data_IF_452723990684
#
_entry.id   IF_452723990684
#
_cell.length_a   1.000
_cell.length_b   1.000
_cell.length_c   1.000
_cell.angle_alpha   90.00
_cell.angle_beta   90.00
_cell.angle_gamma   90.00
#
_symmetry.space_group_name_H-M   'P 1'
#
loop_
_entity.id
_entity.type
_entity.pdbx_description
1 polymer ?
#
# COMPACT_ATOMS: atom_id res chain seq x y z
N UNK A 1 -21.66 9.83 10.82
CA UNK A 1 -20.12 10.11 10.34
C UNK A 1 -18.91 10.01 11.03
N UNK A 2 -18.45 9.31 11.41
CA UNK A 2 -17.00 8.39 11.69
C UNK A 2 -15.98 9.77 11.53
N UNK A 3 -15.16 10.46 12.40
CA UNK A 3 -14.29 11.45 12.48
C UNK A 3 -12.83 10.88 11.42
N UNK A 4 -12.09 11.29 10.66
CA UNK A 4 -11.04 10.46 10.24
C UNK A 4 -10.34 10.29 11.48
N UNK A 5 -10.03 10.99 12.19
CA UNK A 5 -9.11 10.67 13.27
C UNK A 5 -8.85 9.36 14.16
N UNK A 6 -11.34 9.63 14.74
CA UNK A 6 -11.29 7.67 15.39
C UNK A 6 -10.61 6.59 15.07
N UNK A 7 -10.81 6.52 13.57
CA UNK A 7 -10.66 5.89 12.84
C UNK A 7 -9.07 5.64 13.21
N UNK A 8 -7.95 6.34 12.80
CA UNK A 8 -6.88 6.27 12.59
C UNK A 8 -6.09 6.16 14.56
N UNK A 9 -6.83 6.37 15.41
CA UNK A 9 -6.28 6.01 16.66
C UNK A 9 -7.02 4.67 17.17
N UNK A 10 -7.92 3.96 15.86
CA UNK A 10 -7.94 2.78 16.16
C UNK A 10 -7.37 1.74 15.54
N UNK A 11 -6.63 2.45 14.34
CA UNK A 11 -5.55 1.63 13.93
C UNK A 11 -4.00 1.69 14.55
N UNK A 12 -4.11 2.77 15.41
CA UNK A 12 -2.87 2.97 15.67
C UNK A 12 -2.86 2.32 16.99
N UNK A 13 -3.64 1.65 17.69
CA UNK A 13 -4.20 0.87 18.46
C UNK A 13 -3.71 -0.71 18.36
N UNK A 14 -3.80 -0.89 17.12
CA UNK A 14 -4.00 -2.46 16.31
C UNK A 14 -2.32 -2.46 15.80
N UNK A 15 -1.94 -1.01 15.60
CA UNK A 15 -0.98 -1.38 14.64
C UNK A 15 0.29 -0.20 14.73
N UNK A 16 1.02 -1.20 16.30
CA UNK A 16 2.42 -0.07 16.25
C UNK A 16 3.01 0.66 16.01
N UNK A 17 3.37 0.00 14.62
CA UNK A 17 4.07 0.63 13.45
C UNK A 17 3.86 2.18 13.37
N UNK A 18 2.30 2.15 13.02
CA UNK A 18 2.37 3.09 12.79
C UNK A 18 1.98 4.32 13.94
N UNK A 19 2.04 4.05 15.27
CA UNK A 19 2.37 5.35 15.97
C UNK A 19 3.79 5.76 16.22
N UNK A 20 4.72 4.30 16.00
CA UNK A 20 6.02 4.92 16.10
C UNK A 20 6.39 5.55 14.63
N UNK A 21 5.97 5.21 13.73
CA UNK A 21 5.96 6.34 12.60
C UNK A 21 5.28 7.81 13.09
N UNK A 22 3.91 7.92 13.41
CA UNK A 22 3.82 9.31 13.53
C UNK A 22 4.53 10.11 14.92
N UNK A 23 5.22 9.40 16.11
CA UNK A 23 5.85 9.80 16.63
C UNK A 23 7.21 10.73 16.28
N UNK A 24 7.73 9.63 14.75
CA UNK A 24 9.06 10.17 14.53
C UNK A 24 8.71 11.33 13.59
N UNK A 25 7.69 11.78 12.71
CA UNK A 25 7.22 12.29 12.37
C UNK A 25 7.36 13.91 13.24
N UNK A 26 6.52 13.70 14.25
CA UNK A 26 6.59 15.09 15.52
C UNK A 26 7.61 15.41 15.66
N UNK A 27 8.51 14.46 15.82
CA UNK A 27 9.78 14.31 16.56
C UNK A 27 10.33 14.96 15.31
N UNK A 28 10.42 14.91 14.02
CA UNK A 28 11.02 16.02 12.71
C UNK A 28 10.65 17.15 12.58
N UNK A 29 8.92 17.52 13.00
CA UNK A 29 8.40 18.54 12.73
C UNK A 29 9.31 19.25 13.79
N UNK A 30 9.22 18.91 15.14
CA UNK A 30 9.62 19.61 15.98
C UNK A 30 11.34 20.50 15.75
N UNK A 31 12.18 18.88 15.21
CA UNK A 31 13.44 19.69 14.33
C UNK A 31 13.37 20.74 13.58
N UNK A 32 12.51 20.37 13.06
CA UNK A 32 12.37 21.82 11.76
C UNK A 32 11.94 23.17 12.29
N UNK A 33 10.68 23.21 13.89
CA UNK A 33 10.76 24.35 14.05
C UNK A 33 11.99 24.76 15.04
N UNK A 34 12.67 24.24 15.78
CA UNK A 34 13.94 24.37 16.11
C UNK A 34 15.34 25.04 15.32
N UNK A 35 15.20 24.94 13.76
CA UNK A 35 16.38 24.18 12.93
C UNK A 35 16.80 26.32 12.87
N UNK A 36 17.35 26.65 12.21
CA UNK A 36 18.16 27.63 11.74
C UNK A 36 18.00 27.22 9.78
N UNK A 37 17.55 28.81 9.16
CA UNK A 37 16.02 28.37 8.31
C UNK A 37 17.40 28.18 6.93
N UNK A 38 18.44 28.11 6.83
CA UNK A 38 19.37 26.91 5.77
C UNK A 38 19.40 25.36 6.17
N UNK A 39 18.58 24.63 6.95
CA UNK A 39 18.14 23.56 7.28
C UNK A 39 16.91 23.23 7.28
N UNK A 40 16.36 24.27 7.29
CA UNK A 40 15.08 23.69 7.39
C UNK A 40 14.18 23.25 6.07
N UNK A 41 14.55 23.95 5.00
CA UNK A 41 14.39 23.22 3.60
C UNK A 41 14.53 21.62 3.36
N UNK A 42 15.64 21.02 4.13
CA UNK A 42 16.90 19.90 4.35
C UNK A 42 15.68 18.96 5.05
N UNK A 43 15.22 20.05 6.27
CA UNK A 43 14.46 18.71 7.22
C UNK A 43 13.13 18.92 7.21
N UNK A 44 12.78 19.94 5.87
CA UNK A 44 10.65 19.59 5.29
C UNK A 44 10.87 18.89 4.61
N UNK A 45 12.01 18.64 3.60
CA UNK A 45 11.73 17.36 2.33
C UNK A 45 11.89 15.94 3.43
N UNK A 46 12.78 16.17 4.43
CA UNK A 46 12.65 14.37 5.47
C UNK A 46 11.65 14.45 5.88
N UNK A 47 10.83 15.41 6.69
CA UNK A 47 9.66 14.99 7.24
C UNK A 47 8.61 15.18 6.12
N UNK A 48 8.46 15.24 4.59
CA UNK A 48 7.55 14.99 3.76
C UNK A 48 7.32 13.85 3.23
N UNK A 49 8.83 13.38 3.48
CA UNK A 49 8.95 11.98 3.15
C UNK A 49 8.43 11.15 4.11
N UNK A 50 8.70 11.10 5.55
CA UNK A 50 8.24 10.50 6.61
C UNK A 50 6.40 10.39 6.55
N UNK A 51 6.13 11.70 6.43
CA UNK A 51 4.64 11.53 6.04
C UNK A 51 4.17 10.56 4.77
N UNK A 52 4.97 10.77 4.18
CA UNK A 52 4.73 9.92 2.50
C UNK A 52 4.21 8.30 2.80
N UNK A 53 5.59 8.15 3.20
CA UNK A 53 5.89 6.66 3.80
C UNK A 53 4.43 6.13 4.83
N UNK A 54 4.30 7.29 5.84
CA UNK A 54 3.03 6.86 6.95
C UNK A 54 1.59 6.56 6.20
N UNK A 55 1.19 7.17 4.84
CA UNK A 55 0.02 7.19 4.35
C UNK A 55 -0.09 5.52 4.07
N UNK A 56 1.42 5.38 3.28
CA UNK A 56 1.77 4.18 3.00
C UNK A 56 0.63 2.80 3.35
N UNK A 57 1.57 2.93 4.86
CA UNK A 57 1.22 2.21 6.15
C UNK A 57 -0.55 2.22 6.59
N UNK A 58 -1.08 3.50 6.55
CA UNK A 58 -1.73 3.44 6.86
C UNK A 58 -3.60 3.63 5.86
N UNK A 59 -2.72 3.22 5.03
CA UNK A 59 -3.64 2.52 3.52
C UNK A 59 -3.67 0.79 3.64
N UNK A 60 -2.42 0.27 3.60
CA UNK A 60 -2.69 -0.88 4.28
C UNK A 60 -3.34 -1.72 5.46
N UNK A 61 -2.99 -0.77 6.55
CA UNK A 61 -4.09 -1.04 7.71
C UNK A 61 -5.57 -1.37 7.72
N UNK A 62 -5.63 -0.05 6.77
CA UNK A 62 -7.16 -0.41 6.21
C UNK A 62 -7.50 -1.21 5.69
N UNK A 63 -6.50 -1.88 4.35
CA UNK A 63 -7.14 -2.57 3.59
C UNK A 63 -6.94 -3.77 4.56
N UNK A 64 -6.11 -4.26 5.49
CA UNK A 64 -6.25 -5.72 6.54
C UNK A 64 -7.49 -5.41 7.06
N UNK A 65 -7.65 -4.60 8.07
CA UNK A 65 -8.84 -4.72 8.61
C UNK A 65 -10.17 -4.63 8.14
N UNK A 66 -10.32 -4.28 6.48
CA UNK A 66 -11.23 -4.42 5.62
C UNK A 66 -11.52 -6.05 5.26
N UNK A 67 -10.48 -6.79 4.73
CA UNK A 67 -10.36 -7.95 4.64
C UNK A 67 -10.37 -8.81 5.61
N UNK A 68 -10.11 -8.65 7.05
CA UNK A 68 -9.84 -9.51 7.78
C UNK A 68 -10.95 -10.53 8.00
N UNK A 69 -11.95 -10.11 7.55
CA UNK A 69 -13.16 -10.78 8.10
C UNK A 69 -13.66 -12.03 6.98
N UNK A 70 -13.04 -11.45 5.92
CA UNK A 70 -13.24 -12.32 4.19
C UNK A 70 -12.33 -13.87 3.96
N UNK A 71 -11.40 -13.61 4.98
CA UNK A 71 -9.96 -14.74 5.17
C UNK A 71 -9.59 -15.57 6.04
N UNK A 72 -8.84 -16.67 6.20
CA UNK A 72 -8.97 -17.89 7.20
C UNK A 72 -7.51 -16.73 8.31
N UNK A 73 -7.03 -16.40 7.51
CA UNK A 73 -5.67 -15.26 7.63
C UNK A 73 -5.49 -14.46 7.29
N UNK A 74 -4.90 -13.38 7.68
CA UNK A 74 -4.17 -11.98 7.06
C UNK A 74 -2.53 -11.90 7.71
N UNK A 75 -1.45 -12.27 7.18
CA UNK A 75 -0.62 -11.87 7.45
C UNK A 75 0.26 -10.50 7.57
N UNK A 76 0.86 -10.08 9.13
CA UNK A 76 1.21 -8.81 9.30
C UNK A 76 2.38 -9.10 8.63
N UNK A 77 2.91 -10.06 8.75
CA UNK A 77 4.63 -10.07 8.57
C UNK A 77 5.04 -10.25 6.88
N UNK A 78 5.91 -9.31 6.51
CA UNK A 78 7.04 -9.44 5.24
C UNK A 78 7.04 -10.43 4.86
N UNK A 79 6.43 -10.92 3.91
CA UNK A 79 6.77 -12.53 3.27
C UNK A 79 7.82 -11.71 2.15
N UNK A 80 9.56 -11.99 2.63
CA UNK A 80 10.31 -11.90 1.78
C UNK A 80 10.45 -13.42 0.74
N UNK A 81 10.35 -12.91 -0.36
CA UNK A 81 10.35 -13.55 -1.71
C UNK A 81 11.45 -13.40 -2.59
N UNK A 82 12.31 -14.56 -3.47
CA UNK A 82 13.53 -14.09 -4.34
C UNK A 82 12.75 -13.76 -5.01
N UNK A 83 13.23 -12.85 -6.43
CA UNK A 83 12.80 -12.57 -7.47
C UNK A 83 14.05 -12.42 -8.59
N UNK A 84 13.71 -12.49 -10.08
CA UNK A 84 15.21 -12.01 -10.60
C UNK A 84 15.75 -11.05 -10.46
N UNK A 85 15.09 -9.59 -9.91
CA UNK A 85 15.64 -8.83 -9.29
C UNK A 85 16.37 -8.64 -8.26
N UNK A 86 16.44 -9.80 -7.26
CA UNK A 86 16.76 -9.37 -5.74
C UNK A 86 15.41 -10.33 -5.23
N UNK A 87 15.40 -9.78 -4.23
CA UNK A 87 14.44 -9.65 -2.98
C UNK A 87 13.46 -8.85 -2.78
N UNK A 88 12.55 -9.24 -2.53
CA UNK A 88 11.12 -8.77 -2.28
C UNK A 88 10.44 -8.90 -1.30
N UNK A 89 9.37 -8.12 -0.45
CA UNK A 89 8.36 -8.26 0.34
C UNK A 89 7.05 -7.97 -0.55
N UNK A 90 6.38 -8.74 0.19
CA UNK A 90 4.74 -8.57 -0.14
C UNK A 90 4.22 -7.81 0.87
N UNK A 91 3.60 -6.74 0.85
CA UNK A 91 2.78 -6.02 1.54
C UNK A 91 1.64 -6.26 2.50
N UNK A 92 1.08 -7.29 1.60
CA UNK A 92 -0.52 -8.51 2.38
C UNK A 92 -0.77 -9.15 2.01
N UNK A 93 -0.32 -10.12 2.59
CA UNK A 93 -0.91 -11.74 2.61
C UNK A 93 -2.18 -12.22 2.75
N UNK A 94 -3.21 -12.24 2.30
CA UNK A 94 -4.46 -12.96 3.13
C UNK A 94 -4.31 -14.45 2.29
N UNK A 95 -4.64 -15.45 3.26
CA UNK A 95 -4.56 -16.55 3.01
C UNK A 95 -6.39 -17.25 3.06
N UNK A 96 -6.77 -18.29 1.95
CA UNK A 96 -7.69 -19.32 2.26
C UNK A 96 -9.07 -18.28 2.62
N UNK A 97 -9.39 -17.02 1.47
CA UNK A 97 -10.54 -16.83 1.63
C UNK A 97 -11.81 -17.94 2.13
N UNK A 98 -12.72 -17.39 2.87
CA UNK A 98 -14.16 -17.94 3.81
C UNK A 98 -14.99 -18.23 2.90
N UNK A 99 -15.24 -17.32 1.75
CA UNK A 99 -16.67 -17.11 0.93
C UNK A 99 -15.81 -16.78 -0.45
N UNK A 100 -16.92 -17.14 -1.56
CA UNK A 100 -16.48 -16.42 -3.30
C UNK A 100 -16.78 -14.60 -2.42
N UNK A 101 -15.98 -13.95 -3.00
CA UNK A 101 -16.21 -12.79 -2.99
C UNK A 101 -15.51 -11.94 -4.73
N UNK A 102 -15.86 -10.73 -4.04
CA UNK A 102 -15.37 -9.68 -5.56
C UNK A 102 -14.90 -8.16 -4.89
N UNK A 103 -13.17 -7.80 -5.23
CA UNK A 103 -12.98 -6.92 -5.24
C UNK A 103 -12.90 -6.02 -6.94
N UNK A 104 -13.81 -5.04 -6.66
CA UNK A 104 -14.05 -4.37 -7.86
C UNK A 104 -14.22 -5.51 -9.18
N UNK A 105 -12.90 -5.57 -9.72
CA UNK A 105 -13.13 -6.48 -10.99
C UNK A 105 -12.63 -8.01 -10.60
N UNK A 106 -12.11 -8.20 -9.48
CA UNK A 106 -11.02 -8.86 -9.25
C UNK A 106 -12.08 -10.25 -8.50
N UNK A 107 -12.66 -11.17 -8.39
CA UNK A 107 -13.35 -12.17 -8.15
C UNK A 107 -12.05 -13.45 -7.61
N UNK A 108 -12.86 -13.74 -6.16
CA UNK A 108 -11.58 -14.13 -5.38
C UNK A 108 -12.78 -15.35 -5.21
N UNK A 109 -11.99 -16.42 -5.41
CA UNK A 109 -12.94 -17.80 -4.77
C UNK A 109 -12.88 -18.31 -3.58
N UNK A 110 -13.93 -18.90 -2.64
CA UNK A 110 -13.38 -19.99 -1.19
C UNK A 110 -12.04 -20.60 -1.79
N UNK A 111 -11.13 -20.43 -1.03
CA UNK A 111 -10.12 -20.95 -0.66
C UNK A 111 -8.78 -20.68 -1.34
N UNK A 112 -9.50 -19.65 -2.08
CA UNK A 112 -8.04 -19.00 -3.04
C UNK A 112 -7.34 -18.44 -1.97
N UNK A 113 -6.00 -18.17 -2.01
CA UNK A 113 -5.17 -16.62 -1.61
C UNK A 113 -5.10 -15.00 -2.02
N UNK A 114 -4.88 -14.53 -1.14
CA UNK A 114 -4.82 -12.95 -2.42
C UNK A 114 -3.26 -12.42 -1.61
N UNK A 115 -2.92 -11.77 -2.81
CA UNK A 115 -1.58 -10.96 -2.29
C UNK A 115 -1.93 -9.56 -3.25
N UNK A 116 -1.41 -8.48 -1.93
CA UNK A 116 -1.75 -7.09 -2.33
C UNK A 116 -0.90 -6.30 -2.41
N UNK A 117 -0.31 -5.49 -3.32
CA UNK A 117 1.04 -4.63 -2.84
C UNK A 117 0.00 -3.40 -3.49
N UNK A 118 0.48 -2.25 -2.19
CA UNK A 118 -0.54 -0.99 -2.12
C UNK A 118 0.79 0.74 -2.16
N UNK A 119 0.72 1.02 -3.60
CA UNK A 119 1.24 2.20 -3.81
C UNK A 119 0.18 2.95 -3.94
N UNK A 120 0.42 3.68 -2.88
CA UNK A 120 -0.80 5.42 -2.36
C UNK A 120 0.40 6.41 -2.71
N UNK A 121 0.28 7.37 -3.18
CA UNK A 121 0.81 8.70 -3.13
C UNK A 121 0.73 9.11 -4.51
N UNK A 122 1.38 10.40 -5.02
CA UNK A 122 1.19 11.52 -6.39
C UNK A 122 1.57 10.49 -7.79
N UNK A 123 0.60 11.10 -8.59
CA UNK A 123 1.02 10.72 -9.67
C UNK A 123 2.68 10.26 -10.33
N UNK A 124 3.86 11.38 -9.54
CA UNK A 124 5.54 10.98 -9.35
C UNK A 124 5.93 10.35 -8.52
N UNK A 125 5.04 9.95 -7.45
CA UNK A 125 5.44 9.03 -6.88
C UNK A 125 5.21 7.33 -7.44
N UNK A 126 4.11 7.03 -7.91
CA UNK A 126 3.34 5.85 -8.83
C UNK A 126 4.62 5.69 -9.67
N UNK A 127 4.63 6.41 -10.58
CA UNK A 127 5.33 6.19 -11.93
C UNK A 127 7.07 5.80 -11.10
N UNK A 128 7.34 6.37 -10.43
CA UNK A 128 8.65 6.10 -10.06
C UNK A 128 8.65 4.35 -9.05
N UNK A 129 7.22 3.91 -8.94
CA UNK A 129 6.77 2.49 -8.26
C UNK A 129 6.74 1.49 -9.28
N UNK A 130 7.17 1.86 -10.37
CA UNK A 130 6.06 1.02 -11.50
C UNK A 130 7.28 -0.12 -11.46
N UNK A 131 8.47 0.10 -11.48
CA UNK A 131 9.57 -1.24 -11.81
C UNK A 131 9.36 -2.33 -10.60
N UNK A 132 9.55 -1.46 -9.59
CA UNK A 132 9.43 -1.79 -8.01
C UNK A 132 7.97 -2.63 -7.73
N UNK A 133 6.84 -2.22 -8.45
CA UNK A 133 5.80 -3.08 -8.43
C UNK A 133 5.67 -4.51 -8.82
N UNK A 134 6.39 -4.06 -10.43
CA UNK A 134 6.49 -5.18 -11.47
C UNK A 134 7.30 -6.68 -10.55
N UNK A 135 8.59 -6.33 -9.53
CA UNK A 135 9.01 -6.49 -9.34
C UNK A 135 8.74 -7.72 -7.91
N UNK A 136 7.62 -6.37 -7.32
CA UNK A 136 6.95 -7.11 -6.18
C UNK A 136 6.19 -8.42 -6.55
N UNK A 137 4.99 -8.13 -7.94
CA UNK A 137 4.47 -9.00 -8.23
C UNK A 137 4.95 -10.18 -8.69
N UNK A 138 6.45 -10.41 -9.38
CA UNK A 138 7.14 -11.73 -9.40
C UNK A 138 6.75 -12.43 -8.19
N UNK A 139 7.41 -11.90 -6.64
CA UNK A 139 6.89 -11.83 -5.60
C UNK A 139 5.91 -12.80 -5.16
N UNK A 140 4.84 -11.93 -5.92
CA UNK A 140 3.11 -13.03 -5.39
C UNK A 140 3.12 -13.97 -6.29
N UNK A 141 3.69 -13.88 -7.21
CA UNK A 141 3.44 -15.32 -8.10
C UNK A 141 4.64 -16.72 -7.54
N UNK A 142 5.88 -16.74 -6.83
CA UNK A 142 6.28 -17.02 -6.23
C UNK A 142 5.53 -17.42 -5.20
N UNK A 143 5.48 -17.04 -4.58
CA UNK A 143 4.31 -17.22 -3.40
C UNK A 143 3.28 -18.11 -3.77
N UNK A 144 2.67 -17.72 -4.76
CA UNK A 144 1.28 -18.07 -5.05
C UNK A 144 1.30 -19.36 -5.21
N UNK A 145 1.92 -19.70 -6.10
CA UNK A 145 2.35 -20.95 -6.58
C UNK A 145 2.58 -22.04 -5.10
N UNK A 146 2.43 -21.83 -4.07
CA UNK A 146 2.64 -22.46 -2.85
C UNK A 146 1.27 -23.03 -2.78
N UNK A 147 -0.27 -21.80 -3.43
CA UNK A 147 -1.29 -22.10 -2.31
C UNK A 147 -1.83 -23.21 -3.42
N UNK A 148 -2.66 -23.94 -2.67
CA UNK A 148 -3.64 -25.46 -2.75
C UNK A 148 -4.50 -25.23 -3.51
N UNK A 149 -5.22 -24.22 -3.40
CA UNK A 149 -6.60 -24.14 -4.14
C UNK A 149 -6.58 -22.72 -5.46
N UNK A 150 -5.66 -22.92 -5.75
CA UNK A 150 -5.17 -21.50 -6.13
C UNK A 150 -5.06 -19.85 -5.38
N UNK A 151 -4.54 -18.50 -6.48
CA UNK A 151 -4.34 -17.17 -5.68
C UNK A 151 -5.05 -16.36 -6.45
N UNK A 152 -4.79 -14.97 -5.96
CA UNK A 152 -5.26 -13.55 -7.04
C UNK A 152 -3.86 -13.13 -6.32
N UNK A 153 -3.43 -12.26 -7.48
CA UNK A 153 -2.30 -11.06 -7.52
C UNK A 153 -2.74 -9.93 -7.59
N UNK A 154 -3.08 -8.52 -6.74
CA UNK A 154 -3.13 -7.57 -7.05
C UNK A 154 -2.44 -6.76 -7.12
N UNK A 155 -2.77 -5.36 -7.39
CA UNK A 155 -2.03 -4.07 -7.55
C UNK A 155 -3.08 -2.98 -6.55
N UNK A 156 -2.44 -2.31 -5.71
CA UNK A 156 -3.79 -1.10 -5.19
C UNK A 156 -2.95 0.40 -5.24
N UNK A 157 -3.56 1.17 -6.44
CA UNK A 157 -2.94 2.60 -6.75
C UNK A 157 -4.35 3.67 -6.55
N UNK A 158 -3.93 4.84 -5.85
CA UNK A 158 -4.87 5.88 -5.64
C UNK A 158 -4.90 6.11 -7.11
N UNK A 159 -6.12 7.34 -7.34
CA UNK A 159 -6.79 7.99 -8.19
C UNK A 159 -5.88 8.29 -9.16
N UNK A 160 -4.75 8.79 -8.51
CA UNK A 160 -3.85 9.69 -9.75
C UNK A 160 -2.95 8.63 -10.05
N UNK A 161 -2.73 7.47 -9.87
CA UNK A 161 -2.56 6.91 -11.72
C UNK A 161 -3.03 7.38 -12.92
N UNK A 162 -4.43 7.64 -12.86
CA UNK A 162 -4.82 8.17 -14.12
C UNK A 162 -4.23 8.78 -14.92
N UNK A 163 -3.33 10.01 -13.87
CA UNK A 163 -2.91 10.98 -14.73
C UNK A 163 -0.96 10.59 -15.14
N UNK A 164 -1.56 9.88 -14.59
CA UNK A 164 0.33 8.98 -15.30
C UNK A 164 0.15 9.07 -16.90
N UNK A 165 1.59 9.19 -17.49
CA UNK A 165 1.04 9.14 -19.12
C UNK A 165 0.89 7.62 -19.70
N UNK A 166 0.11 7.87 -21.03
CA UNK A 166 -0.90 6.63 -21.47
C UNK A 166 0.60 5.75 -21.55
N UNK A 167 0.94 5.84 -22.54
CA UNK A 167 2.17 4.82 -23.11
C UNK A 167 3.13 3.99 -21.36
N UNK A 168 3.42 4.89 -20.77
CA UNK A 168 3.70 4.14 -19.76
C UNK A 168 2.84 3.43 -18.74
N UNK A 169 1.67 3.79 -18.56
CA UNK A 169 0.63 3.18 -18.30
C UNK A 169 0.36 1.59 -18.92
N UNK A 170 -0.35 2.06 -20.25
CA UNK A 170 -0.34 0.92 -21.10
C UNK A 170 0.78 0.04 -21.19
N UNK A 171 1.65 0.49 -20.95
CA UNK A 171 3.20 -0.70 -20.94
C UNK A 171 2.97 -1.57 -19.52
N UNK A 172 2.72 -0.85 -18.14
CA UNK A 172 2.41 -1.47 -17.36
C UNK A 172 1.46 -2.24 -16.84
N UNK A 173 0.06 -2.22 -17.86
CA UNK A 173 -0.91 -2.78 -17.50
C UNK A 173 -1.20 -4.08 -18.68
N UNK A 174 -0.14 -3.71 -19.97
CA UNK A 174 0.36 -4.62 -20.66
C UNK A 174 0.91 -5.83 -19.59
N UNK A 175 2.12 -5.60 -18.97
CA UNK A 175 2.68 -6.60 -18.59
C UNK A 175 2.16 -6.91 -17.18
N UNK A 176 1.27 -6.57 -16.64
CA UNK A 176 0.43 -6.96 -15.26
C UNK A 176 -0.99 -7.98 -15.75
N UNK A 177 -0.99 -7.90 -17.26
CA UNK A 177 -2.04 -8.69 -17.62
C UNK A 177 -1.50 -9.88 -18.60
N UNK A 178 0.06 -9.80 -18.57
CA UNK A 178 0.98 -11.25 -18.82
C UNK A 178 1.54 -12.01 -17.97
N UNK A 179 1.16 -11.79 -16.81
CA UNK A 179 1.36 -12.10 -15.71
C UNK A 179 0.78 -12.93 -14.59
N UNK A 180 -0.76 -12.25 -14.89
CA UNK A 180 -2.19 -12.65 -14.23
C UNK A 180 -2.27 -11.77 -13.53
N UNK A 181 -2.02 -10.64 -12.93
CA UNK A 181 -2.13 -9.84 -12.18
C UNK A 181 -3.12 -8.45 -12.42
N UNK A 182 -4.09 -8.44 -11.55
CA UNK A 182 -4.84 -7.18 -11.51
C UNK A 182 -4.71 -5.89 -10.92
N UNK A 183 -4.82 -4.74 -11.76
CA UNK A 183 -4.78 -3.18 -11.09
C UNK A 183 -5.83 -3.07 -10.69
N UNK A 184 -6.27 -2.74 -9.42
CA UNK A 184 -7.24 -1.63 -8.29
C UNK A 184 -7.01 -0.10 -8.37
N UNK A 185 -7.55 0.78 -9.21
CA UNK A 185 -7.82 2.44 -8.75
C UNK A 185 -8.57 2.46 -7.91
N UNK A 186 -7.86 3.15 -6.75
CA UNK A 186 -9.00 3.78 -5.35
C UNK A 186 -9.92 4.89 -6.51
N UNK A 187 -11.03 5.42 -5.86
CA UNK A 187 -11.44 7.02 -6.24
C UNK A 187 -10.91 7.82 -5.81
N UNK A 188 -10.02 8.22 -5.16
CA UNK A 188 -9.32 8.76 -4.10
C UNK A 188 -7.87 9.52 -4.32
N UNK A 189 -7.41 10.53 -4.75
CA UNK A 189 -6.87 11.26 -4.75
C UNK A 189 -5.50 10.89 -3.78
N UNK A 190 -4.24 10.77 -3.77
CA UNK A 190 -4.19 10.81 -2.58
C UNK A 190 -3.84 11.95 -1.79
N UNK A 191 -3.77 13.24 -2.17
CA UNK A 191 -3.69 14.50 -1.79
C UNK A 191 -5.44 14.21 -0.51
N UNK A 192 -6.24 13.76 -1.21
CA UNK A 192 -7.83 13.21 -0.27
C UNK A 192 -7.48 12.57 1.21
N UNK A 193 -6.47 11.66 0.66
CA UNK A 193 -5.91 10.88 1.95
C UNK A 193 -4.95 11.86 2.55
N UNK A 194 -3.73 12.45 2.23
CA UNK A 194 -3.33 13.38 2.98
C UNK A 194 -3.98 13.98 3.92
N UNK A 195 -4.91 15.00 3.25
CA UNK A 195 -5.67 15.98 4.24
C UNK A 195 -6.45 15.34 5.39
N UNK A 196 -6.68 13.81 5.37
CA UNK A 196 -6.93 12.96 6.06
C UNK A 196 -6.10 12.75 7.23
N UNK A 197 -5.26 12.40 7.12
CA UNK A 197 -3.51 12.04 7.91
C UNK A 197 -3.26 13.00 8.55
N UNK A 198 -3.13 14.47 8.09
CA UNK A 198 -2.58 15.36 8.10
C UNK A 198 -3.66 16.54 9.53
N UNK A 199 -5.12 15.74 8.89
CA UNK A 199 -6.05 16.18 10.72
C UNK A 199 -6.09 15.88 11.34
N UNK A 200 -5.27 14.71 11.87
CA UNK A 200 -5.03 13.67 12.37
C UNK A 200 -4.22 13.79 13.30
N UNK A 201 -2.64 14.80 12.91
CA UNK A 201 -1.72 15.15 13.08
C UNK A 201 -1.42 16.38 14.51
#
# INVERSE_FOLDING_TARGET
>A
MCNGSEKLDELREKYPKLDNMLSSIEDKLQEVEQAKEEDKESLLKSAEQKIKMFKGYVAEALLKENLKDCFEEISEKEVQQETSQGKTNIDITCREAKEDFKIENVEVKKGEDLFIESKIGDKAYITQQIDHMKKQVEGHHNEGNESKNGYKSIIVVSADYKNINDEKRAEFEKHLKEVGTELVVLDKMASEIDDKVRESI
#
